data_IF_942868028715
#
_entry.id   IF_942868028715
#
_cell.length_a   1.000
_cell.length_b   1.000
_cell.length_c   1.000
_cell.angle_alpha   90.00
_cell.angle_beta   90.00
_cell.angle_gamma   90.00
#
_symmetry.space_group_name_H-M   'P 1'
#
loop_
_entity.id
_entity.type
_entity.pdbx_description
1 polymer ?
#
# COMPACT_ATOMS: atom_id res chain seq x y z
N UNK A 1 1.38 -6.90 -13.32
CA UNK A 1 2.54 -7.14 -13.10
C UNK A 1 2.27 -7.59 -12.06
N UNK A 2 3.00 -8.33 -11.65
CA UNK A 2 2.58 -9.15 -9.83
C UNK A 2 3.23 -8.19 -8.85
N UNK A 3 3.55 -7.02 -8.48
CA UNK A 3 4.21 -6.48 -7.41
C UNK A 3 4.98 -7.73 -6.52
N UNK A 4 5.72 -7.94 -6.47
CA UNK A 4 6.85 -8.39 -5.61
C UNK A 4 6.91 -8.18 -4.64
N UNK A 5 6.26 -8.34 -3.27
CA UNK A 5 6.07 -8.01 -2.02
C UNK A 5 7.95 -8.02 -1.85
N UNK A 6 8.91 -6.80 -1.92
CA UNK A 6 10.44 -6.87 -1.52
C UNK A 6 9.96 -6.31 0.28
N UNK A 7 9.61 -7.94 1.12
CA UNK A 7 9.99 -7.44 2.54
C UNK A 7 11.26 -8.22 3.49
N UNK A 8 11.95 -7.72 3.82
CA UNK A 8 12.83 -8.98 4.21
C UNK A 8 12.56 -8.94 5.96
N UNK A 9 11.97 -9.83 6.20
CA UNK A 9 11.82 -10.76 7.54
C UNK A 9 12.99 -10.82 8.28
N UNK A 10 14.24 -10.91 7.77
CA UNK A 10 15.65 -11.07 8.37
C UNK A 10 15.82 -9.78 9.00
N UNK A 11 16.08 -8.68 7.81
CA UNK A 11 16.58 -7.12 8.47
C UNK A 11 15.66 -6.38 9.43
N UNK A 12 14.03 -6.82 9.56
CA UNK A 12 13.07 -6.86 10.59
C UNK A 12 13.51 -7.19 12.09
N UNK A 13 13.68 -8.57 11.92
CA UNK A 13 13.89 -9.17 13.01
C UNK A 13 15.53 -8.61 13.74
N UNK A 14 16.12 -8.17 13.06
CA UNK A 14 17.15 -7.74 13.52
C UNK A 14 17.07 -6.41 14.23
N UNK A 15 16.14 -5.29 13.27
CA UNK A 15 15.78 -3.75 13.78
C UNK A 15 14.91 -4.34 14.69
N UNK A 16 14.06 -5.16 15.20
CA UNK A 16 13.12 -5.14 16.72
C UNK A 16 13.76 -5.56 17.35
N UNK A 17 15.34 -6.50 17.03
CA UNK A 17 16.08 -6.84 18.31
C UNK A 17 16.76 -5.28 18.90
N UNK A 18 16.85 -4.41 17.99
CA UNK A 18 17.60 -3.53 18.34
C UNK A 18 16.81 -2.47 19.01
N UNK A 19 15.65 -2.67 19.36
CA UNK A 19 15.09 -1.87 19.68
C UNK A 19 13.78 -0.86 19.16
N UNK A 20 13.27 -1.17 17.20
CA UNK A 20 13.11 -0.26 17.00
C UNK A 20 11.44 -0.98 16.95
N UNK A 21 10.61 0.19 16.77
CA UNK A 21 8.77 -0.65 17.39
C UNK A 21 8.65 -1.29 16.16
N UNK A 22 7.45 -2.20 16.45
CA UNK A 22 7.06 -3.24 15.15
C UNK A 22 6.09 -2.07 14.67
N UNK A 23 5.30 -1.13 15.29
CA UNK A 23 4.36 -0.53 15.20
C UNK A 23 4.32 0.96 14.77
N UNK A 24 3.47 1.69 14.22
CA UNK A 24 3.77 3.41 14.40
C UNK A 24 3.74 3.70 13.43
N UNK A 25 3.97 4.80 12.97
CA UNK A 25 4.64 5.71 11.61
C UNK A 25 5.43 5.35 10.76
N UNK A 26 6.52 5.10 12.00
CA UNK A 26 8.27 4.18 11.28
C UNK A 26 8.06 3.29 11.72
N UNK A 27 7.21 2.39 12.11
CA UNK A 27 7.11 0.81 12.85
C UNK A 27 7.66 0.21 11.51
N UNK A 28 8.32 -0.99 11.94
CA UNK A 28 8.80 -2.18 11.10
C UNK A 28 7.72 -2.69 9.98
N UNK A 29 6.30 -2.75 10.00
CA UNK A 29 5.21 -3.27 10.21
C UNK A 29 4.71 -1.99 8.81
N UNK A 30 5.25 -0.81 9.03
CA UNK A 30 4.62 0.23 8.12
C UNK A 30 4.36 0.04 6.99
N UNK A 31 5.28 -0.47 5.95
CA UNK A 31 5.21 -0.53 4.61
C UNK A 31 4.61 -1.66 4.06
N UNK A 32 4.56 -3.16 4.83
CA UNK A 32 3.41 -4.20 4.81
C UNK A 32 1.81 -3.42 5.00
N UNK A 33 1.66 -2.73 6.10
CA UNK A 33 0.29 -2.42 5.99
C UNK A 33 0.08 -1.33 4.70
N UNK A 34 0.93 -0.41 4.39
CA UNK A 34 0.70 0.34 3.01
C UNK A 34 0.66 -0.32 1.89
N UNK A 35 1.81 -1.87 1.48
CA UNK A 35 1.40 -2.48 0.29
C UNK A 35 -0.15 -2.89 0.10
N UNK A 36 -0.86 -3.60 1.26
CA UNK A 36 -1.69 -4.32 1.53
C UNK A 36 -3.01 -3.29 1.22
N UNK A 37 -2.44 -2.10 1.86
CA UNK A 37 -3.72 -1.24 2.08
C UNK A 37 -3.63 -0.49 0.18
N UNK A 38 -2.55 -0.22 -0.04
CA UNK A 38 -2.83 0.49 -2.00
C UNK A 38 -3.41 -0.84 -2.25
N UNK A 39 -3.04 -2.12 -2.41
CA UNK A 39 -3.22 -2.98 -3.39
C UNK A 39 -4.60 -3.61 -3.09
N UNK A 40 -5.76 -3.18 -1.53
CA UNK A 40 -6.64 -3.41 -1.31
C UNK A 40 -7.79 -2.18 -2.05
N UNK A 41 -6.96 -1.01 -2.28
CA UNK A 41 -7.51 0.07 -2.53
C UNK A 41 -7.52 0.60 -3.80
N UNK A 42 -6.72 0.05 -4.75
CA UNK A 42 -6.80 -0.72 -5.84
C UNK A 42 -7.82 -1.38 -6.66
N UNK A 43 -7.80 -2.59 -6.06
CA UNK A 43 -9.15 -3.36 -6.85
C UNK A 43 -10.22 -2.64 -6.19
N UNK A 44 -10.54 -2.18 -4.98
CA UNK A 44 -11.70 -1.49 -4.60
C UNK A 44 -11.96 -0.39 -5.70
N UNK A 45 -11.09 0.48 -6.50
CA UNK A 45 -11.47 1.13 -7.55
C UNK A 45 -11.41 0.41 -8.71
N UNK A 46 -11.16 -0.47 -8.88
CA UNK A 46 -11.32 -1.05 -10.28
C UNK A 46 -12.65 -1.82 -10.14
N UNK A 47 -12.95 -2.58 -8.93
CA UNK A 47 -14.31 -2.99 -9.46
C UNK A 47 -15.34 -2.43 -8.59
N UNK A 48 -15.50 -1.59 -8.41
CA UNK A 48 -16.24 -0.20 -8.19
C UNK A 48 -16.52 0.40 -10.03
N UNK A 49 -15.85 0.76 -10.81
CA UNK A 49 -15.53 1.30 -12.02
C UNK A 49 -15.98 -0.19 -12.70
N UNK A 50 -15.68 -0.77 -12.86
CA UNK A 50 -16.39 -2.03 -13.68
C UNK A 50 -17.77 -2.34 -13.77
N UNK A 51 -18.64 -1.82 -12.12
CA UNK A 51 -19.51 -2.00 -11.91
C UNK A 51 -20.34 -0.84 -12.09
N UNK A 52 -19.78 0.45 -12.40
CA UNK A 52 -20.63 1.44 -13.23
C UNK A 52 -20.81 1.22 -14.72
N UNK A 53 -19.45 0.95 -15.30
CA UNK A 53 -19.48 0.33 -16.87
C UNK A 53 -20.82 -0.70 -16.82
N UNK A 54 -21.11 -2.11 -16.05
CA UNK A 54 -22.12 -2.79 -16.36
C UNK A 54 -23.39 -2.26 -16.02
N UNK A 55 -23.54 -0.86 -15.15
CA UNK A 55 -24.60 -0.29 -14.65
C UNK A 55 -25.08 1.07 -15.79
N UNK A 56 -24.13 0.58 -16.58
CA UNK A 56 -24.50 2.26 -18.17
C UNK A 56 -24.02 3.50 -18.27
N UNK A 57 -23.24 3.33 -16.78
CA UNK A 57 -22.72 4.92 -16.17
C UNK A 57 -21.08 5.18 -16.40
N UNK A 58 -20.98 5.53 -17.40
CA UNK A 58 -19.75 6.23 -17.77
C UNK A 58 -18.60 6.46 -16.68
N UNK A 59 -18.01 5.63 -16.32
CA UNK A 59 -16.65 6.44 -15.14
C UNK A 59 -15.80 6.03 -15.60
N UNK A 60 -14.53 6.21 -15.56
CA UNK A 60 -12.68 6.46 -15.63
C UNK A 60 -12.29 6.44 -14.54
N UNK A 61 -10.40 5.93 -14.20
CA UNK A 61 -9.55 5.82 -13.39
C UNK A 61 -9.14 7.53 -13.86
N UNK A 62 -9.04 8.36 -12.68
CA UNK A 62 -8.26 10.03 -13.09
C UNK A 62 -7.35 9.77 -12.52
N UNK A 63 -5.95 8.66 -12.75
CA UNK A 63 -5.06 9.27 -12.39
C UNK A 63 -5.25 8.42 -11.27
N UNK A 64 -3.03 8.36 -10.28
CA UNK A 64 -2.74 7.72 -8.92
C UNK A 64 -2.29 8.89 -7.89
N UNK A 65 -2.72 8.91 -7.05
CA UNK A 65 -2.52 9.44 -6.02
C UNK A 65 -0.72 9.33 -5.14
N UNK A 66 -0.01 8.80 -5.58
CA UNK A 66 1.92 8.47 -4.86
C UNK A 66 1.09 9.51 -3.32
N UNK A 67 1.19 8.41 -2.35
CA UNK A 67 1.65 9.15 -1.16
C UNK A 67 3.37 9.68 -1.34
N UNK A 68 3.53 10.69 -1.39
CA UNK A 68 4.97 11.40 -0.97
C UNK A 68 5.32 10.89 0.60
N UNK A 69 6.76 10.06 0.56
CA UNK A 69 7.22 10.31 2.06
C UNK A 69 7.85 11.62 2.21
N UNK A 70 7.46 11.94 3.55
CA UNK A 70 7.29 13.34 3.96
C UNK A 70 9.44 13.51 3.72
N UNK A 71 9.67 14.18 3.14
CA UNK A 71 11.09 14.28 2.95
C UNK A 71 11.74 14.13 4.45
N UNK A 72 12.60 13.71 5.03
CA UNK A 72 13.25 12.98 6.03
C UNK A 72 14.07 14.50 6.58
N UNK A 73 13.38 15.00 7.33
CA UNK A 73 14.55 16.51 7.66
C UNK A 73 15.61 16.05 8.53
#
# INVERSE_FOLDING_TARGET
MEERINFDFNEVLEQFKNGKNLTGKDGLLAPLIKQLTEAALEEEVESHIANDVLSGRRNRKNGIIFFREDPVN
#
